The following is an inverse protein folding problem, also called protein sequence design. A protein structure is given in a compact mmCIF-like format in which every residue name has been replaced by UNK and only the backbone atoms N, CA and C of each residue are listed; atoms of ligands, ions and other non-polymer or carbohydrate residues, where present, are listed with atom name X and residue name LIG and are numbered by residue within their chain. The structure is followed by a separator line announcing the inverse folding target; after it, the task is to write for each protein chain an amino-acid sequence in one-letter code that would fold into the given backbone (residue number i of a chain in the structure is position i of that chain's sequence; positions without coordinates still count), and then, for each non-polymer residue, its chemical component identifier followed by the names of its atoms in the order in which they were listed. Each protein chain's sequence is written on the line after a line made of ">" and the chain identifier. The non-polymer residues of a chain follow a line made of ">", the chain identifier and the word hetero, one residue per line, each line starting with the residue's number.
data_IF_905758619998
#
_entry.id   IF_905758619998
#
_cell.length_a   1.000
_cell.length_b   1.000
_cell.length_c   1.000
_cell.angle_alpha   90.00
_cell.angle_beta   90.00
_cell.angle_gamma   90.00
#
_symmetry.space_group_name_H-M   'P 1'
#
loop_
_entity.id
_entity.type
_entity.pdbx_description
1 polymer ?
#
# COMPACT_ATOMS: atom_id res chain seq x y z
N UNK A 1 12.91 -2.06 -20.31
CA UNK A 1 13.04 -1.17 -20.47
C UNK A 1 13.20 -0.45 -18.78
N UNK A 2 14.68 -0.09 -18.79
CA UNK A 2 15.39 0.94 -17.71
C UNK A 2 15.17 1.57 -16.89
N UNK A 3 15.08 1.75 -15.51
CA UNK A 3 14.59 2.70 -14.90
C UNK A 3 14.42 3.93 -15.50
N UNK A 4 13.22 4.92 -15.40
CA UNK A 4 12.69 6.10 -16.04
C UNK A 4 13.53 7.05 -14.67
N UNK A 5 15.04 7.44 -15.26
CA UNK A 5 15.73 8.66 -14.43
C UNK A 5 15.39 10.15 -14.88
N UNK A 6 14.63 10.60 -14.00
CA UNK A 6 14.40 12.26 -14.37
C UNK A 6 14.13 12.62 -13.40
N UNK A 7 13.78 14.45 -13.15
CA UNK A 7 14.07 15.01 -12.02
C UNK A 7 12.77 14.69 -10.88
N UNK A 8 11.55 14.71 -12.03
CA UNK A 8 10.26 14.79 -11.64
C UNK A 8 9.61 13.41 -11.69
N UNK A 9 8.49 12.69 -10.70
CA UNK A 9 7.67 11.83 -11.66
C UNK A 9 6.73 12.02 -12.74
N UNK A 10 6.35 13.14 -12.60
CA UNK A 10 5.63 13.80 -14.11
C UNK A 10 6.47 14.51 -14.87
N UNK A 11 7.30 15.26 -14.48
CA UNK A 11 8.09 15.58 -15.28
C UNK A 11 9.93 15.78 -15.98
N UNK A 12 10.90 15.63 -16.70
CA UNK A 12 11.68 15.56 -16.96
C UNK A 12 12.67 16.32 -16.40
N UNK A 13 12.21 17.99 -15.93
CA UNK A 13 13.15 18.87 -15.35
C UNK A 13 12.49 19.81 -14.56
N UNK A 14 13.26 20.12 -13.18
CA UNK A 14 12.77 21.03 -12.57
C UNK A 14 11.70 21.55 -11.77
N UNK A 15 11.23 19.91 -11.55
CA UNK A 15 9.89 19.94 -10.49
C UNK A 15 10.85 19.02 -9.43
N UNK A 16 9.61 19.50 -8.25
CA UNK A 16 9.80 18.92 -7.29
C UNK A 16 8.94 17.58 -7.19
N UNK A 17 9.86 16.37 -7.19
CA UNK A 17 8.89 15.31 -7.38
C UNK A 17 8.29 14.92 -5.92
N UNK A 18 8.33 15.57 -4.78
CA UNK A 18 7.65 14.86 -3.33
C UNK A 18 6.09 15.98 -4.12
N UNK A 19 6.56 17.44 -4.54
CA UNK A 19 4.72 18.12 -4.53
C UNK A 19 4.28 17.18 -6.08
N UNK A 20 4.90 16.50 -7.08
CA UNK A 20 4.01 15.06 -7.75
C UNK A 20 3.02 14.02 -7.62
N UNK A 21 4.59 13.67 -6.36
CA UNK A 21 3.94 12.52 -5.45
C UNK A 21 2.87 12.66 -4.61
N UNK A 22 2.83 13.56 -3.75
CA UNK A 22 1.61 14.34 -3.44
C UNK A 22 0.08 14.34 -4.16
N UNK A 23 0.56 15.35 -5.72
CA UNK A 23 -1.06 15.36 -6.26
C UNK A 23 -1.25 14.21 -7.01
N UNK A 24 -0.10 12.97 -7.19
CA UNK A 24 -0.49 11.85 -7.28
C UNK A 24 -1.08 10.82 -6.78
N UNK A 25 -1.22 10.61 -5.11
CA UNK A 25 -1.92 10.33 -4.10
C UNK A 25 -2.78 10.98 -4.34
N UNK A 26 -3.36 12.19 -4.13
CA UNK A 26 -4.41 13.21 -3.29
C UNK A 26 -5.21 12.59 -4.81
N UNK A 27 -4.78 12.84 -5.77
CA UNK A 27 -5.69 12.41 -7.42
C UNK A 27 -5.90 10.77 -7.51
N UNK A 28 -5.33 10.56 -6.41
CA UNK A 28 -6.13 8.77 -6.40
C UNK A 28 -6.93 8.68 -5.02
N UNK A 29 -6.60 9.43 -4.53
CA UNK A 29 -7.88 9.35 -3.15
C UNK A 29 -8.89 9.99 -3.36
N UNK A 30 -9.02 11.23 -3.89
CA UNK A 30 -10.15 11.65 -4.15
C UNK A 30 -10.98 10.97 -5.75
N UNK A 31 -10.45 10.17 -6.50
CA UNK A 31 -10.97 10.08 -7.06
C UNK A 31 -11.24 8.37 -6.88
N UNK A 32 -10.94 7.82 -6.05
CA UNK A 32 -11.59 6.73 -5.31
C UNK A 32 -12.88 6.81 -4.70
N UNK A 33 -12.55 7.88 -3.93
CA UNK A 33 -13.64 8.30 -3.17
C UNK A 33 -14.95 8.78 -4.28
N UNK A 34 -14.93 9.29 -5.64
CA UNK A 34 -15.84 9.13 -6.52
C UNK A 34 -16.03 8.28 -6.43
N UNK A 35 -15.65 7.43 -7.33
CA UNK A 35 -15.59 6.02 -7.98
C UNK A 35 -16.42 5.34 -6.78
N UNK A 36 -16.00 5.38 -5.26
CA UNK A 36 -17.39 4.59 -4.33
C UNK A 36 -18.11 5.09 -4.30
N UNK A 37 -18.57 6.26 -4.33
CA UNK A 37 -19.98 6.91 -4.52
C UNK A 37 -20.58 6.63 -5.58
N UNK A 38 -19.92 6.56 -6.74
CA UNK A 38 -20.87 6.23 -8.11
C UNK A 38 -21.25 4.58 -7.61
N UNK A 39 -20.70 3.72 -7.45
CA UNK A 39 -21.00 2.30 -6.70
C UNK A 39 -21.53 2.24 -5.54
N UNK A 40 -22.42 3.40 -4.91
CA UNK A 40 -23.19 3.20 -4.07
C UNK A 40 -23.01 2.78 -2.89
N UNK A 41 -21.27 3.44 -2.53
CA UNK A 41 -20.39 2.82 -0.89
C UNK A 41 -20.08 4.20 -0.38
N UNK A 42 -20.25 4.51 0.51
CA UNK A 42 -20.15 5.69 1.35
C UNK A 42 -18.35 4.91 1.76
N UNK A 43 -17.70 6.05 1.94
CA UNK A 43 -15.99 6.43 1.69
C UNK A 43 -15.67 6.88 3.59
N UNK A 44 -15.74 6.13 4.18
CA UNK A 44 -14.75 6.31 5.41
C UNK A 44 -13.28 6.10 5.11
N UNK A 45 -12.65 7.13 6.05
CA UNK A 45 -11.55 7.42 6.43
C UNK A 45 -10.96 7.03 7.95
N UNK A 46 -10.34 6.22 8.23
CA UNK A 46 -10.28 5.65 9.75
C UNK A 46 -9.04 5.96 10.08
N UNK A 47 -9.03 6.11 11.49
CA UNK A 47 -7.84 6.72 12.78
C UNK A 47 -8.30 5.45 13.29
N UNK A 48 -6.88 5.38 14.29
CA UNK A 48 -7.18 4.64 15.68
C UNK A 48 -7.90 5.12 16.79
N UNK A 49 -8.63 4.34 17.30
CA UNK A 49 -9.61 4.70 18.72
C UNK A 49 -9.01 5.37 19.63
N UNK A 50 -9.74 6.72 20.26
CA UNK A 50 -9.16 7.74 21.05
C UNK A 50 -9.02 7.05 22.27
N UNK A 51 -9.40 6.13 22.71
CA UNK A 51 -9.12 5.17 24.14
C UNK A 51 -7.58 4.78 24.34
N UNK A 52 -6.99 4.58 23.01
CA UNK A 52 -5.83 4.04 22.88
C UNK A 52 -4.46 4.99 22.81
N UNK A 53 -4.88 6.11 22.99
CA UNK A 53 -3.67 7.55 22.53
C UNK A 53 -3.03 7.92 24.29
N UNK A 54 -1.84 7.62 23.97
CA UNK A 54 -0.92 8.22 25.01
C UNK A 54 -0.79 9.50 25.17
N UNK A 55 -1.33 10.32 24.07
CA UNK A 55 -1.19 11.78 23.50
C UNK A 55 -2.72 12.06 22.98
N UNK A 56 -3.47 12.12 23.88
CA UNK A 56 -5.03 13.04 23.94
C UNK A 56 -5.01 13.93 22.47
N UNK A 57 -3.61 15.02 23.04
CA UNK A 57 -3.77 15.98 22.02
C UNK A 57 -2.93 16.05 20.42
N UNK A 58 -2.76 14.76 20.64
CA UNK A 58 -1.89 14.20 18.95
C UNK A 58 -3.01 13.91 18.32
N UNK A 59 -4.05 13.26 18.82
CA UNK A 59 -5.33 11.78 18.72
C UNK A 59 -6.00 13.23 17.95
N UNK A 60 -6.29 14.22 18.93
CA UNK A 60 -7.46 15.53 18.86
C UNK A 60 -7.23 16.12 17.45
N UNK A 61 -5.70 16.32 17.19
CA UNK A 61 -5.11 17.30 16.20
C UNK A 61 -5.53 16.58 14.96
N UNK A 62 -4.98 15.29 15.34
CA UNK A 62 -5.37 14.54 13.70
C UNK A 62 -6.18 13.83 13.30
N UNK A 63 -7.56 13.93 14.60
CA UNK A 63 -9.22 13.39 14.04
C UNK A 63 -9.38 15.00 13.38
N UNK A 64 -9.17 16.35 13.69
CA UNK A 64 -9.74 17.27 13.16
C UNK A 64 -9.23 17.44 11.78
N UNK A 65 -7.42 17.05 11.51
CA UNK A 65 -6.93 16.84 10.00
C UNK A 65 -8.02 16.46 9.18
N UNK A 66 -7.68 15.10 9.56
CA UNK A 66 -9.10 14.33 9.00
C UNK A 66 -10.37 13.85 8.59
N UNK A 67 -10.96 14.81 9.56
CA UNK A 67 -12.47 15.56 9.17
C UNK A 67 -12.21 16.51 8.29
N UNK A 68 -11.53 17.56 8.23
CA UNK A 68 -11.27 18.41 7.56
C UNK A 68 -10.80 18.21 6.03
N UNK A 69 -10.12 17.02 6.01
CA UNK A 69 -9.84 16.33 4.43
C UNK A 69 -10.62 15.48 3.91
N UNK A 70 -11.43 14.70 4.74
CA UNK A 70 -12.82 13.97 4.59
C UNK A 70 -13.74 14.74 3.70
N UNK A 71 -14.03 16.35 4.63
CA UNK A 71 -15.16 16.93 4.33
C UNK A 71 -14.53 17.63 2.83
N UNK A 72 -13.70 18.40 3.03
CA UNK A 72 -13.02 18.98 1.25
C UNK A 72 -13.00 17.74 0.18
N UNK A 73 -12.40 16.16 0.58
CA UNK A 73 -12.60 15.45 -0.33
C UNK A 73 -14.66 15.27 -0.79
N UNK A 74 -15.23 15.24 -0.17
CA UNK A 74 -16.71 14.82 -0.47
C UNK A 74 -17.40 16.26 -0.86
N UNK A 75 -16.93 17.52 -0.98
CA UNK A 75 -17.39 18.62 -1.36
C UNK A 75 -16.73 18.59 -2.81
N UNK A 76 -15.54 18.08 -3.15
CA UNK A 76 -15.04 18.08 -4.78
C UNK A 76 -15.79 17.00 -5.32
N UNK A 77 -15.94 15.61 -4.71
CA UNK A 77 -16.97 14.79 -4.91
C UNK A 77 -18.34 15.32 -5.55
N UNK A 78 -18.92 15.94 -4.71
CA UNK A 78 -20.37 16.69 -4.97
C UNK A 78 -20.28 17.83 -5.85
N UNK A 79 -19.18 18.28 -6.51
CA UNK A 79 -18.52 18.95 -7.56
C UNK A 79 -18.72 18.09 -9.03
N UNK A 80 -18.35 16.63 -8.63
CA UNK A 80 -18.13 16.09 -9.92
C UNK A 80 -19.14 14.95 -10.43
N UNK A 81 -19.91 14.61 -9.06
CA UNK A 81 -21.53 13.64 -9.40
C UNK A 81 -22.62 14.07 -8.23
N UNK A 82 -23.69 13.21 -8.30
CA UNK A 82 -24.80 13.27 -7.77
C UNK A 82 -24.30 12.22 -6.51
N UNK A 83 -24.40 12.71 -5.20
CA UNK A 83 -24.11 12.17 -4.07
C UNK A 83 -25.32 11.12 -3.87
N UNK A 84 -26.32 10.72 -4.34
CA UNK A 84 -27.05 9.98 -4.01
C UNK A 84 -27.38 9.48 -2.70
N UNK A 85 -27.16 10.23 -1.57
CA UNK A 85 -27.48 10.21 -0.08
C UNK A 85 -26.38 9.61 0.28
N UNK A 86 -24.72 9.10 -0.27
CA UNK A 86 -24.05 9.08 0.43
C UNK A 86 -22.61 9.86 0.31
N UNK A 87 -21.81 9.57 1.44
CA UNK A 87 -20.89 10.92 1.97
C UNK A 87 -19.35 10.38 1.83
N UNK A 88 -18.46 11.55 2.24
CA UNK A 88 -17.51 10.69 2.76
C UNK A 88 -16.86 11.58 3.83
N UNK A 89 -16.56 10.97 4.69
CA UNK A 89 -16.47 10.81 6.25
C UNK A 89 -15.24 10.86 6.97
N UNK A 90 -14.59 11.10 8.37
CA UNK A 90 -13.81 10.66 8.95
C UNK A 90 -14.97 9.89 9.98
N UNK A 91 -13.78 8.38 10.22
CA UNK A 91 -14.37 7.60 11.53
C UNK A 91 -12.98 6.59 12.22
N UNK A 92 -13.80 5.80 12.99
CA UNK A 92 -12.20 5.35 13.89
C UNK A 92 -12.15 3.72 13.53
N UNK A 93 -11.25 2.79 12.93
CA UNK A 93 -11.06 1.40 13.01
C UNK A 93 -11.75 0.71 13.73
N UNK A 94 -11.95 -0.30 13.94
CA UNK A 94 -12.23 -1.07 15.09
C UNK A 94 -11.28 -1.72 15.99
N UNK A 95 -11.25 -1.22 16.91
CA UNK A 95 -10.31 -2.17 18.15
C UNK A 95 -9.47 -3.30 17.96
N UNK A 96 -8.24 -3.58 17.56
CA UNK A 96 -7.37 -4.86 17.51
C UNK A 96 -7.30 -5.63 18.35
N UNK A 97 -7.26 -5.63 19.86
CA UNK A 97 -7.34 -5.83 20.68
C UNK A 97 -8.12 -7.49 21.43
N UNK A 98 -9.47 -6.66 20.56
CA UNK A 98 -10.27 -7.94 20.49
C UNK A 98 -10.46 -9.25 19.64
N UNK A 99 -9.05 -8.80 19.24
CA UNK A 99 -8.90 -10.15 18.06
C UNK A 99 -9.70 -10.12 16.43
N UNK A 100 -10.02 -8.74 16.23
CA UNK A 100 -10.70 -8.59 14.82
C UNK A 100 -9.16 -8.46 13.58
N UNK A 101 -10.31 -8.66 12.46
CA UNK A 101 -9.57 -8.73 11.32
C UNK A 101 -9.94 -7.97 10.31
N UNK A 102 -9.46 -7.68 9.51
CA UNK A 102 -9.83 -7.10 8.33
C UNK A 102 -10.08 -8.25 6.85
N UNK A 103 -11.39 -8.35 6.48
CA UNK A 103 -11.60 -9.16 5.71
C UNK A 103 -11.49 -8.57 4.29
N UNK A 104 -11.04 -9.47 3.42
CA UNK A 104 -11.30 -9.49 1.93
C UNK A 104 -12.76 -10.29 1.60
N UNK A 105 -13.62 -9.95 1.00
CA UNK A 105 -15.00 -10.72 0.90
C UNK A 105 -14.67 -10.52 -1.08
N UNK A 106 -14.88 -11.89 -1.75
CA UNK A 106 -14.95 -11.68 -3.45
C UNK A 106 -16.48 -10.72 -3.75
N UNK A 107 -16.46 -9.83 -3.84
CA UNK A 107 -18.15 -9.23 -4.22
C UNK A 107 -18.31 -9.55 -5.64
N UNK A 108 -16.83 -9.99 -6.61
CA UNK A 108 -17.84 -10.40 -7.85
C UNK A 108 -18.24 -11.84 -7.75
N UNK A 109 -18.08 -12.94 -7.15
CA UNK A 109 -18.59 -14.05 -6.69
C UNK A 109 -20.07 -13.73 -6.16
N UNK A 110 -21.05 -12.81 -5.45
CA UNK A 110 -21.97 -12.01 -5.29
C UNK A 110 -21.82 -12.90 -3.75
N UNK A 111 -20.35 -12.71 -2.88
CA UNK A 111 -20.68 -12.61 -1.68
C UNK A 111 -20.95 -11.03 -1.30
N UNK A 112 -21.90 -10.97 -0.31
CA UNK A 112 -22.19 -9.65 0.59
C UNK A 112 -21.09 -9.06 0.93
N UNK A 113 -21.27 -7.81 1.49
CA UNK A 113 -20.02 -7.17 2.26
C UNK A 113 -20.30 -7.86 3.79
N UNK A 114 -18.67 -7.73 4.60
CA UNK A 114 -18.54 -8.41 5.81
C UNK A 114 -19.33 -7.39 6.53
N UNK A 115 -19.88 -7.73 7.72
CA UNK A 115 -20.39 -7.48 8.77
C UNK A 115 -19.08 -7.05 9.75
N UNK A 116 -19.83 -5.67 10.67
CA UNK A 116 -19.27 -5.39 12.02
C UNK A 116 -18.68 -6.62 13.13
N UNK A 117 -19.60 -7.45 12.79
CA UNK A 117 -19.59 -9.04 13.58
C UNK A 117 -18.25 -9.42 13.11
N UNK A 118 -18.50 -9.69 11.69
CA UNK A 118 -17.65 -10.45 10.72
C UNK A 118 -15.97 -9.74 10.90
N UNK A 119 -16.12 -8.53 11.11
CA UNK A 119 -14.64 -8.30 11.48
C UNK A 119 -14.48 -8.09 13.11
N UNK A 120 -15.29 -8.54 14.06
CA UNK A 120 -15.22 -8.46 15.72
C UNK A 120 -14.88 -9.89 16.02
N UNK A 121 -15.71 -10.26 15.58
CA UNK A 121 -15.84 -11.86 16.21
C UNK A 121 -15.63 -13.19 14.52
N UNK A 122 -14.27 -13.00 13.85
CA UNK A 122 -13.90 -13.96 12.81
C UNK A 122 -14.59 -15.28 13.29
N UNK A 123 -14.12 -15.69 13.96
CA UNK A 123 -14.81 -17.08 14.90
C UNK A 123 -16.16 -17.20 14.51
N UNK A 124 -16.47 -16.90 14.37
CA UNK A 124 -18.09 -17.57 13.87
C UNK A 124 -18.39 -17.63 12.88
N UNK A 125 -17.75 -17.05 11.82
CA UNK A 125 -17.34 -17.18 10.08
C UNK A 125 -16.20 -17.90 9.75
N UNK A 126 -15.49 -18.28 10.57
CA UNK A 126 -14.10 -19.21 10.21
C UNK A 126 -14.80 -20.72 10.23
N UNK A 127 -14.09 -21.51 9.17
CA UNK A 127 -13.99 -22.89 9.37
C UNK A 127 -13.62 -23.83 10.41
N UNK A 128 -13.78 -24.87 10.96
CA UNK A 128 -13.18 -25.44 12.06
C UNK A 128 -11.25 -25.15 12.00
N UNK A 129 -10.78 -25.96 10.74
CA UNK A 129 -9.39 -25.39 10.50
C UNK A 129 -8.92 -23.97 10.60
N UNK A 130 -9.89 -23.25 9.92
CA UNK A 130 -9.58 -21.86 10.01
C UNK A 130 -9.24 -21.13 11.26
N UNK A 131 -10.41 -21.34 12.01
CA UNK A 131 -10.14 -21.41 13.43
C UNK A 131 -8.78 -22.01 14.30
N UNK A 132 -8.32 -23.59 14.17
CA UNK A 132 -7.40 -23.43 14.38
C UNK A 132 -6.05 -22.68 13.70
N UNK A 133 -6.00 -22.52 12.80
CA UNK A 133 -4.75 -21.37 12.13
C UNK A 133 -4.94 -19.84 12.77
N UNK A 134 -6.10 -19.11 12.97
CA UNK A 134 -7.03 -18.12 13.70
C UNK A 134 -6.14 -17.92 15.26
N UNK A 135 -6.41 -18.91 15.81
CA UNK A 135 -5.61 -19.06 17.18
C UNK A 135 -4.17 -19.29 17.34
N UNK A 136 -3.84 -19.98 16.26
CA UNK A 136 -2.46 -20.44 16.35
C UNK A 136 -1.88 -19.35 15.84
N UNK A 137 -1.87 -17.89 15.22
CA UNK A 137 -1.51 -17.09 14.60
C UNK A 137 -1.62 -16.19 16.09
N UNK A 138 -2.59 -16.34 16.74
CA UNK A 138 -2.64 -15.16 18.11
C UNK A 138 -2.00 -15.73 18.83
N UNK A 139 -1.80 -17.33 18.97
CA UNK A 139 -0.94 -17.88 20.00
C UNK A 139 0.65 -17.04 19.65
N UNK A 140 1.06 -16.93 18.92
CA UNK A 140 2.56 -16.96 18.29
C UNK A 140 2.20 -15.32 17.99
N UNK A 141 1.56 -14.25 18.24
CA UNK A 141 1.16 -12.66 17.87
C UNK A 141 2.57 -12.17 18.30
N UNK A 142 3.43 -12.18 18.74
CA UNK A 142 4.84 -12.32 19.46
C UNK A 142 6.19 -12.68 18.74
N UNK A 143 5.86 -13.60 17.69
CA UNK A 143 6.97 -14.56 17.75
C UNK A 143 7.40 -14.19 16.12
N UNK A 144 8.62 -13.71 15.99
CA UNK A 144 8.93 -13.36 14.56
C UNK A 144 9.80 -13.98 13.41
N UNK A 145 9.34 -15.31 14.05
CA UNK A 145 9.73 -16.81 13.27
C UNK A 145 8.77 -17.53 12.42
N UNK A 146 7.34 -16.42 12.97
CA UNK A 146 6.30 -17.52 12.79
C UNK A 146 5.39 -16.58 11.43
N UNK A 147 5.94 -15.05 11.97
CA UNK A 147 4.93 -13.87 11.22
C UNK A 147 5.66 -12.66 11.35
N UNK A 148 4.98 -11.58 10.75
CA UNK A 148 5.69 -9.85 10.67
C UNK A 148 4.74 -9.08 11.76
N UNK A 149 5.21 -8.95 13.05
CA UNK A 149 5.38 -8.64 14.63
C UNK A 149 5.61 -6.72 14.52
N UNK A 150 5.93 -6.10 13.25
CA UNK A 150 6.41 -4.94 13.23
C UNK A 150 5.42 -3.86 13.68
N UNK A 151 5.62 -2.43 12.73
CA UNK A 151 5.00 -1.45 12.23
C UNK A 151 3.82 -1.87 11.20
N UNK A 152 3.06 -1.51 10.96
CA UNK A 152 2.35 -2.37 9.87
C UNK A 152 1.72 -3.99 9.88
N UNK A 153 2.49 -4.67 11.20
CA UNK A 153 2.27 -6.03 11.35
C UNK A 153 1.16 -6.11 10.75
N UNK A 154 0.99 -7.03 9.53
CA UNK A 154 -0.29 -7.21 9.12
C UNK A 154 0.04 -8.46 8.84
N UNK A 155 -0.71 -10.00 8.97
CA UNK A 155 -0.29 -11.07 9.03
C UNK A 155 -1.87 -11.66 8.11
N UNK A 156 -1.54 -11.83 7.05
CA UNK A 156 -2.27 -12.46 6.31
C UNK A 156 -2.92 -13.83 6.31
N UNK A 157 -4.02 -14.38 6.05
CA UNK A 157 -4.37 -15.79 5.92
C UNK A 157 -5.35 -15.90 5.15
N UNK A 158 -6.05 -17.00 4.74
CA UNK A 158 -7.09 -17.43 4.02
C UNK A 158 -7.82 -18.95 4.60
N UNK A 159 -8.72 -18.98 5.17
CA UNK A 159 -9.95 -20.07 5.09
C UNK A 159 -10.33 -20.26 3.80
N UNK A 160 -10.42 -21.54 3.33
CA UNK A 160 -10.97 -22.16 2.11
C UNK A 160 -12.83 -22.66 2.52
N UNK A 161 -12.84 -22.33 3.75
CA UNK A 161 -13.83 -23.68 4.00
C UNK A 161 -14.46 -25.04 4.13
N UNK A 162 -13.36 -25.41 3.85
CA UNK A 162 -12.92 -27.07 4.14
C UNK A 162 -14.40 -27.44 2.98
N UNK A 163 -14.81 -26.89 1.76
CA UNK A 163 -15.93 -27.08 1.10
C UNK A 163 -15.39 -28.11 -0.01
N UNK A 164 -13.96 -28.37 -0.75
CA UNK A 164 -14.07 -29.47 -1.82
C UNK A 164 -12.28 -29.42 -1.92
N UNK A 165 -12.18 -30.69 -1.90
CA UNK A 165 -10.99 -31.20 -2.38
C UNK A 165 -9.59 -31.19 -0.78
N UNK A 166 -10.11 -31.07 -0.22
CA UNK A 166 -9.37 -30.68 1.41
C UNK A 166 -8.06 -30.47 1.45
N UNK A 167 -7.83 -28.84 1.07
CA UNK A 167 -6.63 -28.42 1.20
C UNK A 167 -7.02 -27.41 2.73
N UNK A 168 -6.40 -27.32 3.68
CA UNK A 168 -5.93 -26.81 4.80
C UNK A 168 -6.23 -25.57 4.29
N UNK A 169 -6.76 -24.34 5.44
CA UNK A 169 -6.78 -23.00 5.31
C UNK A 169 -4.81 -22.88 4.74
N UNK A 170 -4.70 -21.51 4.42
CA UNK A 170 -3.06 -21.26 3.88
C UNK A 170 -2.76 -19.84 4.51
N UNK A 171 -1.59 -20.11 5.72
CA UNK A 171 -0.94 -18.97 6.48
C UNK A 171 0.03 -19.64 7.26
N UNK A 172 0.42 -18.35 8.19
CA UNK A 172 0.24 -17.17 8.23
C UNK A 172 1.26 -16.78 6.76
N UNK A 173 1.11 -15.10 6.48
CA UNK A 173 1.33 -14.44 5.11
C UNK A 173 2.23 -13.32 5.60
N UNK A 174 2.87 -13.15 6.09
CA UNK A 174 3.84 -12.27 6.59
C UNK A 174 4.43 -10.96 5.75
N UNK A 175 3.79 -9.53 5.93
CA UNK A 175 4.42 -8.75 5.17
C UNK A 175 5.81 -9.18 4.44
N UNK A 176 5.88 -8.97 3.54
CA UNK A 176 7.27 -8.39 2.86
C UNK A 176 7.87 -8.20 1.65
N UNK A 177 9.05 -7.76 1.72
CA UNK A 177 10.44 -6.51 0.76
C UNK A 177 10.27 -7.40 -0.18
N UNK A 178 10.65 -7.13 -1.55
CA UNK A 178 11.17 -7.17 -2.40
C UNK A 178 11.93 -5.87 -3.29
N UNK A 179 13.20 -6.49 -4.31
CA UNK A 179 13.47 -5.49 -5.33
C UNK A 179 12.44 -5.64 -6.35
N UNK A 180 12.58 -4.42 -6.87
CA UNK A 180 11.46 -4.41 -8.29
C UNK A 180 12.52 -4.04 -9.69
N UNK A 181 12.46 -5.49 -10.34
CA UNK A 181 13.04 -5.64 -11.04
C UNK A 181 13.30 -4.39 -11.87
N UNK A 182 14.39 -4.19 -12.87
CA UNK A 182 14.55 -3.71 -14.02
C UNK A 182 14.43 -4.15 -15.13
N UNK A 183 13.33 -3.48 -15.97
CA UNK A 183 13.01 -4.11 -16.82
C UNK A 183 14.43 -4.39 -18.27
N UNK A 184 15.17 -3.75 -18.38
CA UNK A 184 15.82 -3.98 -19.07
C UNK A 184 17.29 -4.77 -18.93
N UNK A 185 17.20 -5.19 -17.77
CA UNK A 185 18.71 -6.04 -17.05
C UNK A 185 18.69 -7.27 -18.11
N UNK A 186 17.92 -7.72 -19.29
CA UNK A 186 18.10 -9.08 -20.26
C UNK A 186 18.13 -10.34 -19.42
N UNK A 187 17.97 -10.49 -17.85
CA UNK A 187 18.08 -12.21 -17.56
C UNK A 187 16.25 -12.39 -16.97
N UNK A 188 15.92 -11.54 -17.49
CA UNK A 188 14.24 -11.62 -17.12
C UNK A 188 13.99 -13.42 -18.46
N UNK A 189 14.03 -14.25 -18.17
CA UNK A 189 14.02 -14.97 -19.76
C UNK A 189 12.26 -15.71 -19.54
N UNK A 190 11.77 -14.85 -19.16
CA UNK A 190 10.11 -14.30 -19.02
C UNK A 190 9.33 -13.41 -19.34
N UNK A 191 8.79 -13.04 -20.11
CA UNK A 191 8.26 -11.90 -20.65
C UNK A 191 7.22 -11.14 -19.50
N UNK A 192 7.23 -11.28 -18.24
CA UNK A 192 6.12 -10.92 -17.07
C UNK A 192 6.17 -9.67 -16.95
N UNK A 193 7.01 -8.68 -17.51
CA UNK A 193 7.23 -7.09 -17.33
C UNK A 193 6.52 -6.90 -18.85
N UNK A 194 6.56 -7.47 -19.87
CA UNK A 194 6.83 -7.24 -21.10
C UNK A 194 5.05 -5.74 -21.37
N UNK A 195 5.83 -4.55 -21.34
CA UNK A 195 4.74 -3.44 -21.27
C UNK A 195 4.63 -2.48 -19.98
N UNK A 196 5.31 -2.83 -19.16
CA UNK A 196 4.95 -1.82 -17.79
C UNK A 196 5.44 -0.70 -18.31
N UNK A 197 5.09 0.00 -17.75
CA UNK A 197 5.72 1.52 -17.69
C UNK A 197 6.54 1.62 -17.31
N UNK A 198 7.92 2.20 -17.07
CA UNK A 198 9.35 2.14 -16.71
C UNK A 198 8.92 2.50 -15.47
N UNK A 199 9.53 2.10 -14.40
CA UNK A 199 9.45 2.78 -12.50
C UNK A 199 10.47 3.93 -12.29
N UNK A 200 9.85 5.01 -11.83
CA UNK A 200 10.78 6.13 -12.07
C UNK A 200 11.52 5.88 -10.76
N UNK A 201 12.75 6.56 -10.67
CA UNK A 201 13.94 6.84 -9.93
C UNK A 201 14.40 8.54 -9.78
N UNK A 202 14.96 8.89 -9.06
CA UNK A 202 15.86 10.60 -9.01
C UNK A 202 17.06 10.04 -10.11
N UNK A 203 17.70 10.79 -10.46
CA UNK A 203 18.69 11.06 -11.47
C UNK A 203 19.78 11.00 -10.56
N UNK A 204 20.91 10.06 -11.37
CA UNK A 204 22.12 9.70 -10.13
C UNK A 204 22.82 10.70 -9.49
N UNK A 205 23.08 11.56 -10.02
CA UNK A 205 23.32 13.09 -9.74
C UNK A 205 22.39 13.85 -8.45
N UNK A 206 21.08 13.77 -8.71
CA UNK A 206 20.12 14.19 -7.91
C UNK A 206 20.34 14.41 -6.02
N UNK A 207 20.48 15.16 -5.74
CA UNK A 207 20.23 16.10 -4.12
C UNK A 207 19.59 15.10 -3.24
N UNK A 208 18.36 14.41 -3.76
CA UNK A 208 17.61 13.39 -3.49
C UNK A 208 18.50 12.02 -3.45
N UNK A 209 19.47 11.49 -3.28
CA UNK A 209 20.40 10.64 -3.31
C UNK A 209 21.25 11.20 -1.36
N UNK A 210 21.66 12.33 -1.47
CA UNK A 210 22.56 12.74 -0.27
C UNK A 210 21.79 12.20 1.32
N UNK A 211 20.47 11.70 1.28
CA UNK A 211 19.81 11.40 2.61
C UNK A 211 20.65 10.14 2.53
N UNK A 212 20.67 9.40 1.28
CA UNK A 212 20.45 8.13 1.33
C UNK A 212 21.88 7.13 1.23
N UNK A 213 22.92 8.28 0.96
CA UNK A 213 24.56 7.94 1.25
C UNK A 213 24.61 7.44 2.75
N UNK A 214 25.01 6.63 2.14
CA UNK A 214 25.59 5.26 3.68
C UNK A 214 26.91 6.28 4.26
N UNK A 215 26.25 6.59 6.20
CA UNK A 215 27.37 6.78 6.75
C UNK A 215 28.95 6.45 6.91
N UNK A 216 29.58 7.10 6.68
CA UNK A 216 31.16 6.46 6.54
C UNK A 216 32.04 5.95 5.78
N UNK A 217 30.80 6.26 4.29
CA UNK A 217 31.50 5.88 2.91
C UNK A 217 31.83 6.77 1.45
N UNK A 218 32.16 6.58 0.57
CA UNK A 218 32.00 7.74 -0.43
C UNK A 218 30.47 7.69 -0.77
N UNK A 219 30.73 8.90 -1.75
CA UNK A 219 29.32 9.86 -2.49
C UNK A 219 28.65 8.74 -3.27
N UNK A 220 28.88 7.40 -3.29
CA UNK A 220 28.52 6.73 -4.72
C UNK A 220 27.86 5.64 -3.93
N UNK A 221 28.14 5.49 -2.49
CA UNK A 221 27.39 4.05 -1.97
C UNK A 221 26.20 4.14 -1.00
N UNK A 222 24.93 4.33 -2.09
CA UNK A 222 23.44 4.52 -1.34
C UNK A 222 22.87 3.52 -1.26
N UNK A 223 21.80 3.86 0.22
CA UNK A 223 21.12 2.27 0.45
C UNK A 223 20.00 2.75 -0.92
N UNK A 224 19.45 1.67 -1.10
CA UNK A 224 18.07 1.85 -2.70
C UNK A 224 16.86 2.72 -2.14
N UNK A 225 16.56 2.96 -3.49
CA UNK A 225 15.36 4.01 -3.58
C UNK A 225 14.09 3.54 -2.82
N UNK A 226 13.20 4.01 -2.17
CA UNK A 226 12.30 3.28 -1.66
C UNK A 226 12.30 2.24 -0.58
N UNK A 227 13.29 2.70 0.28
CA UNK A 227 13.46 1.83 1.82
C UNK A 227 13.36 2.59 2.49
N UNK A 228 12.46 1.90 3.31
CA UNK A 228 11.66 2.39 4.80
C UNK A 228 12.97 2.51 5.43
N UNK A 229 12.82 4.21 5.75
CA UNK A 229 14.11 4.58 6.45
C UNK A 229 15.51 5.20 5.93
N UNK A 230 15.10 4.94 4.71
CA UNK A 230 16.22 5.20 3.55
C UNK A 230 17.29 6.64 3.88
N UNK A 231 16.11 7.27 4.44
CA UNK A 231 16.78 8.85 4.46
C UNK A 231 17.63 9.15 5.52
N UNK A 232 17.28 7.73 6.53
CA UNK A 232 18.31 8.34 7.50
C UNK A 232 19.72 7.20 7.68
N UNK A 233 20.05 7.38 5.93
CA UNK A 233 21.15 6.29 6.35
C UNK A 233 22.34 7.23 6.43
N UNK A 234 22.59 8.74 6.64
CA UNK A 234 23.66 9.15 7.37
C UNK A 234 23.69 9.21 8.78
N UNK A 235 22.56 8.95 9.72
CA UNK A 235 22.79 8.87 10.98
C UNK A 235 22.95 7.21 11.36
N UNK A 236 23.64 8.01 12.75
CA UNK A 236 24.26 6.67 13.39
C UNK A 236 22.92 5.69 13.75
N UNK A 237 23.19 4.24 14.30
CA UNK A 237 22.53 3.38 14.76
C UNK A 237 22.08 3.92 16.29
N UNK A 238 21.15 3.47 16.69
CA UNK A 238 20.89 3.80 18.06
C UNK A 238 21.27 2.51 18.80
N UNK A 239 21.83 3.40 19.91
CA UNK A 239 22.69 2.44 20.99
C UNK A 239 21.31 1.55 21.79
N UNK A 240 20.07 2.18 21.98
CA UNK A 240 18.80 1.05 22.78
C UNK A 240 18.30 0.17 22.23
N UNK A 241 18.54 0.58 20.20
CA UNK A 241 17.96 -0.94 19.89
C UNK A 241 18.88 -1.98 19.33
N UNK A 242 17.91 -3.12 18.78
CA UNK A 242 19.24 -4.44 18.43
C UNK A 242 19.66 -3.82 17.12
N UNK A 243 21.40 -3.91 16.98
CA UNK A 243 22.08 -3.48 15.86
C UNK A 243 22.20 -4.38 14.61
N UNK A 244 22.78 -5.51 15.11
CA UNK A 244 22.80 -6.68 13.62
C UNK A 244 24.04 -6.17 13.23
N UNK A 245 24.78 -5.27 13.31
CA UNK A 245 25.81 -5.03 12.48
C UNK A 245 25.68 -4.04 11.94
N UNK A 246 24.74 -3.29 12.01
CA UNK A 246 24.05 -2.06 11.41
C UNK A 246 25.14 -0.94 11.33
N UNK A 247 25.60 -0.18 10.11
CA UNK A 247 26.29 0.91 9.98
C UNK A 247 26.20 1.86 10.21
N UNK A 248 24.90 1.85 9.95
CA UNK A 248 23.53 3.69 9.90
C UNK A 248 22.21 3.61 10.40
N UNK A 249 22.14 4.15 10.86
CA UNK A 249 20.34 4.05 11.14
C UNK A 249 19.48 2.93 10.03
N UNK A 250 19.42 3.58 8.84
CA UNK A 250 18.69 2.86 7.75
C UNK A 250 18.79 1.25 7.54
N UNK A 251 20.69 0.69 7.69
CA UNK A 251 20.49 -0.51 8.02
C UNK A 251 19.66 -0.98 9.09
N UNK A 252 19.90 -0.46 10.46
CA UNK A 252 19.65 -0.75 11.73
C UNK A 252 18.09 -1.29 11.67
N UNK A 253 17.61 -0.05 11.00
CA UNK A 253 15.75 -0.50 10.56
C UNK A 253 15.68 -1.81 9.96
N UNK A 254 16.08 -2.04 8.08
CA UNK A 254 16.20 -3.29 7.83
C UNK A 254 16.64 -4.36 8.71
N UNK A 255 17.26 -4.05 9.99
CA UNK A 255 18.12 -5.72 10.10
C UNK A 255 16.78 -5.74 11.44
N UNK A 256 16.19 -4.83 11.85
CA UNK A 256 15.69 -5.14 12.52
C UNK A 256 13.94 -5.60 12.64
N UNK A 257 13.37 -5.27 10.92
CA UNK A 257 12.29 -5.47 10.67
C UNK A 257 12.72 -6.83 9.54
N UNK A 258 14.03 -7.50 9.64
CA UNK A 258 14.28 -8.79 9.37
C UNK A 258 14.20 -9.73 10.79
N UNK A 259 15.44 -9.40 11.45
CA UNK A 259 15.47 -10.73 12.19
C UNK A 259 14.77 -10.39 13.70
N UNK A 260 14.58 -9.58 14.10
CA UNK A 260 13.22 -8.63 14.74
C UNK A 260 11.99 -9.13 14.98
N UNK A 261 11.65 -8.73 13.72
CA UNK A 261 10.01 -8.66 13.54
C UNK A 261 9.52 -9.31 12.40
N UNK A 262 10.54 -9.83 11.65
CA UNK A 262 9.70 -11.14 11.19
C UNK A 262 9.42 -11.17 9.67
N UNK A 263 9.77 -10.00 9.11
CA UNK A 263 9.41 -9.71 7.69
C UNK A 263 10.00 -10.48 6.83
N UNK A 264 9.45 -11.05 5.91
CA UNK A 264 10.02 -11.85 4.52
C UNK A 264 10.36 -10.84 3.60
N UNK A 265 12.32 -11.28 3.39
CA UNK A 265 12.78 -10.56 2.32
C UNK A 265 13.26 -11.23 0.91
N UNK A 266 12.66 -10.95 0.06
CA UNK A 266 12.06 -12.09 -1.33
C UNK A 266 13.47 -11.47 -2.35
N UNK A 267 14.29 -12.27 -2.95
CA UNK A 267 14.94 -11.68 -4.04
C UNK A 267 15.78 -10.20 -3.93
N UNK A 268 16.70 -10.46 -2.67
CA UNK A 268 17.94 -9.71 -2.70
C UNK A 268 18.67 -8.75 -3.21
N UNK A 269 19.11 -9.63 -4.69
CA UNK A 269 20.27 -9.40 -5.42
C UNK A 269 19.89 -7.91 -5.90
N UNK A 270 21.06 -7.12 -5.48
CA UNK A 270 21.49 -6.22 -5.86
C UNK A 270 21.02 -4.88 -4.47
N UNK A 271 21.86 -3.83 -4.35
CA UNK A 271 21.37 -2.26 -3.50
C UNK A 271 20.91 -1.55 -4.19
N UNK A 272 21.24 -1.75 -5.73
CA UNK A 272 20.50 -0.89 -6.79
C UNK A 272 19.00 -0.97 -7.15
N UNK A 273 18.30 0.58 -7.65
CA UNK A 273 17.32 0.13 -7.73
C UNK A 273 16.05 0.83 -6.94
N UNK A 274 14.93 -0.05 -6.91
CA UNK A 274 13.51 0.52 -6.61
C UNK A 274 13.48 -0.93 -5.39
N UNK A 275 13.04 -0.58 -4.04
CA UNK A 275 12.81 -1.44 -3.04
C UNK A 275 11.10 -0.90 -2.98
N UNK A 276 10.10 -2.60 -2.47
CA UNK A 276 8.55 -2.10 -2.32
C UNK A 276 8.51 -3.12 -1.33
N UNK A 277 7.39 -3.03 -0.48
CA UNK A 277 6.87 -3.69 0.56
C UNK A 277 5.35 -3.84 0.08
N UNK A 278 5.01 -5.67 0.56
CA UNK A 278 3.51 -5.93 0.10
C UNK A 278 2.91 -6.61 1.63
N UNK A 279 2.00 -5.60 2.11
CA UNK A 279 0.90 -6.30 3.35
C UNK A 279 0.77 -7.86 3.13
N UNK A 280 0.41 -8.87 4.28
CA UNK A 280 -0.14 -9.76 4.47
C UNK A 280 -1.26 -10.08 3.77
N UNK A 281 -2.17 -9.09 3.99
CA UNK A 281 -3.92 -9.50 2.97
C UNK A 281 -3.33 -9.54 1.60
N UNK A 282 -2.43 -8.67 1.06
CA UNK A 282 -2.39 -8.63 -0.28
C UNK A 282 -1.98 -10.06 -0.63
N UNK A 283 -1.32 -10.90 -0.22
CA UNK A 283 -0.34 -11.69 -0.21
C UNK A 283 -1.59 -12.86 -0.52
N UNK A 284 -2.72 -12.85 0.41
CA UNK A 284 -3.93 -13.27 1.17
C UNK A 284 -4.94 -13.50 -0.09
N UNK A 285 -4.79 -12.10 -0.87
CA UNK A 285 -6.00 -12.23 -2.09
C UNK A 285 -5.60 -12.66 -2.85
N UNK A 286 -4.26 -12.59 -3.27
CA UNK A 286 -3.68 -13.26 -4.48
C UNK A 286 -4.02 -15.20 -4.67
N UNK A 287 -3.96 -15.43 -3.12
CA UNK A 287 -3.88 -16.85 -2.66
C UNK A 287 -5.50 -17.23 -2.49
N UNK A 288 -6.30 -16.42 -2.21
CA UNK A 288 -7.77 -16.78 -2.02
C UNK A 288 -8.13 -17.25 -3.60
N UNK A 289 -7.60 -15.79 -4.24
CA UNK A 289 -8.28 -15.91 -5.78
C UNK A 289 -7.79 -17.31 -6.93
N UNK A 290 -6.56 -17.65 -6.17
CA UNK A 290 -6.12 -18.77 -7.03
C UNK A 290 -6.67 -20.08 -6.51
N UNK A 291 -7.18 -20.10 -5.04
CA UNK A 291 -7.90 -21.19 -4.34
C UNK A 291 -8.88 -21.28 -5.06
N UNK A 292 -9.87 -20.23 -5.42
CA UNK A 292 -11.12 -20.34 -5.68
C UNK A 292 -12.31 -19.24 -5.25
N UNK A 293 -13.30 -18.81 -5.70
CA UNK A 293 -14.08 -17.94 -5.34
C UNK A 293 -15.16 -18.31 -3.91
N UNK A 294 -14.96 -19.42 -3.13
CA UNK A 294 -15.20 -19.73 -1.76
C UNK A 294 -14.00 -19.23 -0.83
N UNK A 295 -13.13 -19.02 -1.30
CA UNK A 295 -12.10 -18.65 -0.09
C UNK A 295 -12.26 -16.87 0.27
N UNK A 296 -11.56 -17.05 1.15
CA UNK A 296 -11.94 -16.12 2.33
C UNK A 296 -10.75 -15.18 2.52
N UNK A 297 -10.09 -14.10 2.27
CA UNK A 297 -8.88 -13.58 2.64
C UNK A 297 -8.93 -12.99 3.74
N UNK A 298 -8.22 -13.32 5.23
CA UNK A 298 -8.19 -12.38 6.39
C UNK A 298 -7.01 -11.50 6.39
N UNK A 299 -6.89 -11.06 7.17
CA UNK A 299 -5.59 -10.18 8.15
C UNK A 299 -6.00 -9.83 9.13
N UNK A 300 -4.64 -10.15 10.16
CA UNK A 300 -4.80 -10.12 11.77
C UNK A 300 -3.57 -9.04 12.33
N UNK A 301 -4.33 -7.91 12.99
CA UNK A 301 -3.34 -7.15 13.47
C UNK A 301 -2.15 -7.99 14.59
N UNK A 302 -0.84 -7.80 14.57
CA UNK A 302 -0.01 -8.90 15.45
C UNK A 302 1.06 -8.25 15.96
N UNK A 303 1.71 -8.65 17.27
CA UNK A 303 2.39 -7.74 17.71
C UNK A 303 1.98 -6.71 18.60
N UNK A 304 2.81 -5.85 19.52
CA UNK A 304 2.33 -4.96 20.12
C UNK A 304 2.68 -3.19 19.44
N UNK A 305 3.15 -3.02 18.09
CA UNK A 305 3.67 -2.12 17.25
C UNK A 305 2.32 -1.36 16.10
N UNK A 306 1.08 -2.30 16.11
CA UNK A 306 0.29 -2.33 15.14
C UNK A 306 -0.80 -2.25 16.08
N UNK A 307 -1.24 -0.86 15.97
CA UNK A 307 -2.47 -0.79 16.70
C UNK A 307 -3.78 -0.28 15.82
N UNK A 308 -4.01 -0.29 14.47
CA UNK A 308 -5.01 0.30 13.84
C UNK A 308 -4.70 -1.07 13.00
N UNK A 309 -6.47 -1.40 12.78
CA UNK A 309 -7.37 -2.62 11.73
C UNK A 309 -7.98 -1.69 11.05
N UNK A 310 -7.06 -1.33 10.16
CA UNK A 310 -7.56 -0.31 8.60
C UNK A 310 -6.26 -0.55 7.65
N UNK A 311 -6.82 -0.76 6.28
CA UNK A 311 -5.67 -1.02 5.14
C UNK A 311 -4.91 0.16 4.70
N UNK A 312 -4.09 0.56 4.60
CA UNK A 312 -3.45 1.70 4.16
C UNK A 312 -3.62 1.91 2.19
N UNK A 313 -4.16 3.21 1.86
CA UNK A 313 -4.50 3.44 1.14
C UNK A 313 -3.66 2.54 -0.36
N UNK A 314 -2.53 1.84 -0.83
CA UNK A 314 -2.28 1.15 -1.20
C UNK A 314 -2.75 -0.23 -1.71
N UNK A 315 -2.80 -0.77 0.15
CA UNK A 315 -3.79 -1.81 -0.03
C UNK A 315 -5.57 -2.03 -0.47
N UNK A 316 -5.83 -0.68 -0.49
CA UNK A 316 -7.16 -0.19 -0.44
C UNK A 316 -7.66 -0.33 -1.72
N UNK A 317 -6.76 0.50 -2.55
CA UNK A 317 -6.48 0.20 -3.81
C UNK A 317 -6.95 -1.16 -4.16
N UNK A 318 -5.71 -1.61 -4.24
CA UNK A 318 -5.76 -2.97 -5.10
C UNK A 318 -6.81 -4.20 -4.70
N UNK A 319 -7.08 -4.09 -3.36
CA UNK A 319 -8.09 -4.33 -2.27
C UNK A 319 -9.92 -4.09 -3.43
N UNK A 320 -9.92 -3.12 -3.24
CA UNK A 320 -11.26 -2.68 -4.21
C UNK A 320 -11.22 -3.08 -5.46
N UNK A 321 -10.10 -3.00 -6.05
CA UNK A 321 -10.23 -3.69 -7.62
C UNK A 321 -10.16 -4.48 -7.69
N UNK A 322 -9.75 -5.55 -7.00
CA UNK A 322 -10.17 -6.77 -7.28
C UNK A 322 -11.32 -7.39 -6.60
N UNK A 323 -12.54 -6.54 -6.05
CA UNK A 323 -13.78 -6.84 -5.63
C UNK A 323 -13.22 -7.14 -4.31
N UNK A 324 -12.42 -7.46 -3.28
CA UNK A 324 -12.24 -7.55 -1.86
C UNK A 324 -12.34 -6.16 -1.25
N UNK A 325 -13.24 -5.18 -0.94
CA UNK A 325 -13.14 -3.79 -0.38
C UNK A 325 -12.66 -4.18 0.76
N UNK A 326 -12.05 -3.16 1.05
CA UNK A 326 -11.37 -3.06 3.17
C UNK A 326 -12.52 -2.59 3.56
N UNK A 327 -12.68 -3.41 5.11
CA UNK A 327 -13.52 -2.90 6.05
C UNK A 327 -13.22 -1.68 7.04
N UNK A 328 -12.31 -1.44 6.54
CA UNK A 328 -11.49 0.15 7.08
C UNK A 328 -10.44 0.28 6.32
N UNK A 329 -10.42 1.48 5.89
CA UNK A 329 -9.09 2.23 4.92
C UNK A 329 -8.89 3.48 6.21
N UNK A 330 -7.38 3.61 6.11
CA UNK A 330 -6.48 4.70 6.58
C UNK A 330 -5.62 5.66 5.73
N UNK A 331 -5.77 6.64 6.09
CA UNK A 331 -4.61 7.98 5.56
C UNK A 331 -3.25 7.75 6.65
N UNK A 332 -2.59 6.48 6.24
CA UNK A 332 -1.48 6.61 6.92
C UNK A 332 -0.19 6.84 6.20
N UNK A 333 0.81 5.91 6.29
CA UNK A 333 2.04 5.97 5.04
C UNK A 333 1.96 4.67 4.45
N UNK A 334 2.16 4.87 3.22
CA UNK A 334 1.70 3.27 2.05
C UNK A 334 3.40 3.14 1.57
N UNK A 335 4.28 3.51 2.01
CA UNK A 335 5.70 3.81 2.09
C UNK A 335 5.87 2.62 0.99
N UNK A 336 6.70 2.79 -0.13
CA UNK A 336 6.98 2.70 -1.34
C UNK A 336 5.83 0.56 -1.20
N UNK A 337 4.36 0.94 -0.95
CA UNK A 337 3.89 -0.02 -1.34
C UNK A 337 3.35 -0.43 -2.81
N UNK A 338 3.67 -1.74 -2.87
CA UNK A 338 3.36 -2.64 -3.92
C UNK A 338 2.93 -3.93 -4.31
N UNK A 339 2.37 -4.14 -5.23
CA UNK A 339 1.40 -5.66 -5.58
C UNK A 339 2.69 -6.52 -5.84
N UNK A 340 2.37 -7.56 -5.75
CA UNK A 340 3.65 -8.77 -5.83
C UNK A 340 3.92 -8.85 -7.61
N UNK A 341 5.53 -9.07 -7.42
CA UNK A 341 5.95 -9.07 -8.93
C UNK A 341 6.68 -10.92 -8.49
N UNK A 342 6.46 -11.25 -9.98
CA UNK A 342 7.23 -12.70 -10.21
C UNK A 342 8.94 -11.98 -9.85
N UNK A 343 9.90 -13.01 -9.57
CA UNK A 343 9.07 -14.79 -8.99
C UNK A 343 8.64 -14.32 -7.38
N UNK A 344 7.75 -14.02 -7.11
CA UNK A 344 7.33 -14.23 -5.81
C UNK A 344 6.53 -15.96 -5.88
N UNK A 345 7.50 -16.57 -5.02
CA UNK A 345 7.34 -18.05 -5.06
C UNK A 345 6.27 -18.88 -3.85
N UNK A 346 5.19 -18.46 -3.67
CA UNK A 346 4.55 -18.84 -2.07
C UNK A 346 4.29 -20.38 -2.35
N UNK A 347 4.13 -20.93 -3.15
CA UNK A 347 4.53 -22.64 -3.45
C UNK A 347 4.59 -22.92 -4.82
N UNK A 348 4.28 -24.83 -4.89
CA UNK A 348 4.80 -25.67 -5.93
C UNK A 348 4.08 -25.26 -7.51
N UNK A 349 3.17 -24.63 -8.03
CA UNK A 349 2.89 -24.54 -9.13
C UNK A 349 2.84 -23.57 -9.51
N UNK A 350 3.99 -22.80 -10.53
CA UNK A 350 4.68 -21.63 -10.98
C UNK A 350 3.86 -20.91 -11.75
N UNK A 351 3.13 -21.86 -13.09
CA UNK A 351 2.51 -21.03 -13.80
C UNK A 351 1.03 -20.59 -13.83
N UNK A 352 -0.01 -21.42 -12.72
CA UNK A 352 -1.18 -20.88 -12.49
C UNK A 352 -0.38 -19.80 -11.37
N UNK A 353 -0.19 -19.73 -10.71
CA UNK A 353 0.50 -18.38 -9.26
C UNK A 353 1.00 -17.18 -10.51
N UNK A 354 1.46 -17.52 -11.49
CA UNK A 354 2.02 -16.14 -12.60
C UNK A 354 0.54 -15.77 -12.87
N UNK A 355 -0.81 -16.32 -13.65
CA UNK A 355 -1.49 -16.37 -14.81
C UNK A 355 -2.58 -15.48 -12.99
N UNK A 356 -2.93 -15.53 -12.08
CA UNK A 356 -3.33 -14.96 -10.48
C UNK A 356 -2.84 -13.51 -10.48
N UNK A 357 -1.37 -13.63 -10.56
CA UNK A 357 -0.29 -12.36 -10.69
C UNK A 357 -0.68 -10.61 -11.68
N UNK A 358 -0.71 -11.68 -12.84
CA UNK A 358 -1.22 -10.96 -14.14
C UNK A 358 -2.72 -10.53 -13.79
N UNK A 359 -3.55 -11.71 -13.63
CA UNK A 359 -4.68 -11.05 -13.59
C UNK A 359 -4.96 -10.00 -12.58
N UNK A 360 -4.84 -9.85 -11.43
CA UNK A 360 -5.16 -9.14 -9.97
C UNK A 360 -5.12 -7.82 -10.51
N UNK A 361 -2.99 -7.91 -11.11
CA UNK A 361 -2.08 -6.62 -11.39
C UNK A 361 -2.70 -5.90 -12.63
N UNK A 362 -3.74 -6.50 -13.13
CA UNK A 362 -3.84 -5.59 -14.69
C UNK A 362 -5.13 -5.24 -14.21
N UNK A 363 -5.95 -5.63 -13.37
CA UNK A 363 -7.60 -5.25 -12.63
C UNK A 363 -6.99 -4.05 -11.65
N UNK A 364 -6.08 -4.10 -10.88
CA UNK A 364 -5.19 -2.89 -10.17
C UNK A 364 -5.03 -1.67 -11.13
N UNK A 365 -4.09 -2.29 -12.01
CA UNK A 365 -3.68 -0.90 -13.20
C UNK A 365 -4.94 -0.14 -13.27
N UNK A 366 -5.99 -1.18 -14.33
CA UNK A 366 -6.96 -0.43 -15.02
C UNK A 366 -7.70 0.44 -13.62
N UNK A 367 -8.22 0.03 -12.37
CA UNK A 367 -8.63 0.71 -11.06
C UNK A 367 -7.74 2.06 -10.99
N UNK A 368 -6.77 2.22 -11.32
CA UNK A 368 -5.39 3.20 -10.84
C UNK A 368 -5.81 4.49 -12.00
N UNK A 369 -5.87 3.47 -13.29
CA UNK A 369 -6.50 4.78 -14.28
C UNK A 369 -7.39 5.32 -13.94
N UNK A 370 -8.14 4.74 -13.55
CA UNK A 370 -9.68 5.36 -13.49
C UNK A 370 -9.77 6.21 -12.60
N UNK A 371 -9.27 5.89 -11.07
CA UNK A 371 -9.06 6.47 -9.90
C UNK A 371 -8.15 7.88 -10.60
N UNK A 372 -7.41 8.09 -10.65
CA UNK A 372 -6.45 8.89 -11.21
C UNK A 372 -7.12 9.63 -12.02
N UNK A 373 -7.85 9.64 -13.04
CA UNK A 373 -8.39 10.29 -14.04
C UNK A 373 -9.19 10.98 -13.27
N UNK A 374 -10.03 10.46 -12.96
CA UNK A 374 -11.37 10.82 -11.99
C UNK A 374 -10.99 11.90 -11.11
N UNK A 375 -9.75 11.93 -10.09
CA UNK A 375 -9.38 12.67 -9.53
C UNK A 375 -8.84 13.75 -9.77
N UNK A 376 -7.79 13.51 -11.00
CA UNK A 376 -7.47 14.83 -11.43
C UNK A 376 -8.79 15.66 -12.13
N UNK A 377 -9.57 15.30 -12.62
CA UNK A 377 -10.78 16.35 -13.31
C UNK A 377 -10.74 16.72 -11.76
N UNK A 378 -11.53 16.30 -10.63
CA UNK A 378 -11.84 17.06 -9.63
C UNK A 378 -10.79 18.20 -8.78
N UNK A 379 -9.78 17.32 -8.89
CA UNK A 379 -8.55 18.78 -8.53
C UNK A 379 -8.12 19.33 -9.75
N UNK A 380 -9.04 20.04 -10.15
CA UNK A 380 -9.03 20.96 -10.78
C UNK A 380 -8.08 22.52 -10.31
N UNK A 381 -6.95 23.27 -11.23
CA UNK A 381 -6.29 24.32 -10.51
C UNK A 381 -7.29 25.06 -9.39
N UNK A 382 -8.27 25.58 -9.75
CA UNK A 382 -9.21 26.27 -8.94
C UNK A 382 -9.30 25.25 -7.07
N UNK A 383 -9.19 24.01 -7.26
CA UNK A 383 -9.54 23.38 -6.03
C UNK A 383 -8.13 22.70 -5.36
N UNK A 384 -6.93 23.32 -5.66
CA UNK A 384 -5.77 22.71 -5.29
C UNK A 384 -4.92 23.94 -4.33
N UNK A 385 -3.82 23.87 -3.37
CA UNK A 385 -3.06 25.09 -3.78
C UNK A 385 -2.18 25.12 -4.74
N UNK A 386 -1.42 26.51 -4.81
CA UNK A 386 -0.85 27.33 -5.47
C UNK A 386 0.54 26.31 -6.04
N UNK A 387 0.81 26.13 -5.27
CA UNK A 387 2.63 25.17 -5.39
C UNK A 387 1.71 23.89 -6.45
N UNK A 388 0.96 23.14 -6.15
CA UNK A 388 0.70 22.29 -7.50
C UNK A 388 -0.02 23.01 -8.75
N UNK A 389 0.06 23.88 -9.56
CA UNK A 389 -1.04 24.58 -9.90
C UNK A 389 0.00 23.47 -11.76
N UNK A 390 1.06 22.88 -11.94
CA UNK A 390 1.93 22.48 -12.79
C UNK A 390 1.21 20.81 -12.86
N UNK A 391 1.28 20.58 -11.42
CA UNK A 391 0.73 19.03 -11.70
C UNK A 391 -0.58 18.28 -12.45
N UNK A 392 -2.25 19.49 -12.66
CA UNK A 392 -2.99 18.51 -13.29
C UNK A 392 -2.33 18.71 -14.92
N UNK A 393 -1.86 19.46 -15.35
CA UNK A 393 -1.44 19.84 -16.77
C UNK A 393 -0.08 18.45 -17.19
N UNK A 394 0.51 18.59 -16.19
CA UNK A 394 1.98 17.07 -16.26
C UNK A 394 1.47 16.24 -16.30
N UNK A 395 0.23 15.81 -15.16
CA UNK A 395 -0.10 14.27 -15.36
C UNK A 395 -1.20 14.36 -16.62
N UNK A 396 -2.08 15.19 -17.12
CA UNK A 396 -2.92 14.60 -17.96
C UNK A 396 -1.78 14.45 -19.38
N UNK A 397 -0.62 15.19 -19.54
CA UNK A 397 0.34 15.31 -20.63
C UNK A 397 0.74 13.93 -20.55
N UNK A 398 1.17 12.90 -19.32
CA UNK A 398 1.64 11.85 -19.49
C UNK A 398 0.69 10.42 -19.52
N UNK A 399 -0.49 10.76 -18.89
CA UNK A 399 -1.72 10.12 -19.32
C UNK A 399 -2.43 10.01 -20.53
N UNK A 400 -1.78 10.95 -21.04
CA UNK A 400 -2.82 11.10 -22.62
C UNK A 400 -1.81 11.00 -23.60
N UNK A 401 -2.07 11.69 -25.09
CA UNK A 401 -0.86 11.39 -25.95
C UNK A 401 -0.97 9.83 -26.49
N UNK A 402 0.37 9.21 -26.29
CA UNK A 402 0.75 7.78 -26.60
C UNK A 402 0.06 7.25 -25.89
N UNK A 403 -0.23 7.53 -24.79
CA UNK A 403 -0.52 6.45 -23.06
C UNK A 403 -1.52 7.01 -22.86
N UNK A 404 -2.56 7.38 -23.59
CA UNK A 404 -3.93 7.44 -23.91
C UNK A 404 -5.08 6.13 -23.06
N UNK A 405 -4.40 5.17 -23.98
CA UNK A 405 -5.18 3.64 -23.86
C UNK A 405 -4.13 2.55 -22.68
N UNK A 406 -2.96 3.30 -22.47
CA UNK A 406 -1.96 1.92 -21.66
C UNK A 406 -2.31 2.72 -20.15
N UNK A 407 -3.21 1.60 -19.30
CA UNK A 407 -3.40 1.60 -17.72
C UNK A 407 -2.32 1.34 -16.83
N UNK A 408 -1.14 0.78 -17.48
CA UNK A 408 0.43 0.45 -17.12
C UNK A 408 1.09 1.61 -16.71
N UNK A 409 0.62 2.56 -17.58
CA UNK A 409 1.85 4.39 -17.02
C UNK A 409 0.74 4.71 -15.57
N UNK A 410 -0.29 4.66 -15.50
CA UNK A 410 -1.10 5.09 -14.51
C UNK A 410 -0.95 4.50 -13.18
N UNK A 411 -0.43 2.78 -13.04
CA UNK A 411 -0.20 2.22 -11.76
C UNK A 411 1.09 2.35 -11.33
N UNK A 412 2.26 2.43 -12.41
CA UNK A 412 3.57 2.75 -12.49
C UNK A 412 3.40 4.43 -11.94
N UNK A 413 3.00 5.48 -11.88
CA UNK A 413 2.85 6.66 -11.71
C UNK A 413 2.51 6.62 -9.96
N UNK A 414 1.53 6.17 -9.80
CA UNK A 414 0.79 5.55 -8.98
C UNK A 414 1.79 4.82 -7.49
N UNK A 415 2.27 3.99 -8.11
CA UNK A 415 3.28 3.24 -7.45
C UNK A 415 4.75 4.59 -7.06
N UNK A 416 5.31 4.97 -8.17
CA UNK A 416 6.08 5.75 -7.75
C UNK A 416 6.12 6.83 -6.86
N UNK A 417 4.96 7.47 -6.95
CA UNK A 417 4.88 8.40 -5.59
C UNK A 417 4.65 7.86 -4.47
N UNK A 418 4.53 6.63 -4.27
CA UNK A 418 4.61 5.64 -3.20
C UNK A 418 6.19 5.53 -2.42
N UNK A 419 7.08 5.67 -3.39
CA UNK A 419 8.50 5.56 -3.27
C UNK A 419 9.20 6.66 -2.27
N UNK A 420 8.11 7.91 -2.60
CA UNK A 420 8.83 9.26 -2.01
C UNK A 420 7.78 9.09 -0.75
N UNK A 421 8.04 8.80 0.15
CA UNK A 421 7.77 8.47 2.09
C UNK A 421 7.34 9.72 2.49
N UNK A 422 5.90 9.71 2.48
CA UNK A 422 5.39 10.19 3.99
C UNK A 422 3.98 10.07 4.29
N UNK A 423 3.15 10.64 4.78
CA UNK A 423 1.72 10.45 5.36
C UNK A 423 0.64 10.66 4.58
N UNK A 424 -0.56 9.84 3.80
CA UNK A 424 -1.25 10.54 2.62
C UNK A 424 -2.41 11.35 3.17
N UNK A 425 -2.74 11.27 4.82
CA UNK A 425 -3.08 12.35 5.06
C UNK A 425 -2.70 14.32 4.77
N UNK A 426 -1.18 13.72 5.00
CA UNK A 426 -0.26 15.26 5.18
C UNK A 426 -0.33 15.70 3.66
N UNK A 427 -0.04 14.55 2.47
CA UNK A 427 0.11 15.09 1.33
C UNK A 427 -1.44 15.51 0.52
N UNK A 428 -2.88 15.09 0.63
CA UNK A 428 -3.69 15.56 0.62
C UNK A 428 -4.49 16.94 0.99
N UNK A 429 -3.76 17.05 2.36
CA UNK A 429 -3.94 18.64 3.08
C UNK A 429 -3.28 19.35 2.59
N UNK A 430 -1.79 19.27 1.98
CA UNK A 430 -1.05 19.97 1.26
C UNK A 430 -1.83 20.50 -0.02
N UNK A 431 -2.21 19.23 -0.59
CA UNK A 431 -2.98 19.22 -1.95
C UNK A 431 -4.41 20.43 -2.27
N UNK A 432 -4.69 20.32 -0.90
CA UNK A 432 -5.76 20.62 -0.82
C UNK A 432 -5.62 22.60 0.06
N UNK A 433 -4.99 22.34 0.83
CA UNK A 433 -4.82 23.54 1.09
C UNK A 433 -5.33 23.87 2.46
N UNK A 434 -4.88 23.08 3.25
CA UNK A 434 -5.78 23.09 4.25
C UNK A 434 -4.94 22.84 5.70
N UNK A 435 -3.25 23.07 5.14
CA UNK A 435 -2.19 23.18 6.20
C UNK A 435 -1.76 24.34 6.96
#
# INVERSE_FOLDING_TARGET
>A
MAYRRTSGILTDGGADPKLEADYIVAAAIVGHSIEQIRANVDVQFSMEPSDEMPRPDKWSREWDQLQQAAQKIGQLAALEIDMQGHSVRAGTAVDHKTGAVIVGVYGLAGHEPPTEGDIRHPEHHLSDKGQVLYDEIKQRDRDPAYQYIGLGAYTGFVDNGNVEGDTDPVGPMPSARFHIPDLDAGDHDDNIFEGWYPRWLPPEESALWNPRVRRDTDDHDCVGWGIIGGDLAQDAPKEEEPDHGATNRSDQITNIMRFDQGMNFVDESGDEGVKGYTHGMIQAIYKAYHLGPHCTPYEITVGDCTTKLASCFGCTMFMTANGYPPTSTHLGRAESWVPLYEPYKPSTSPKTERIVINDLNASFAAYCDKVLRTGMRALSVDNIADAYDHCPAALEHVLGGHYSADNRVAVSLFLDALTVHDRELSRVRRVLGLD
#
